data_IF_181650573323
#
_entry.id   IF_181650573323
#
_cell.length_a   1.000
_cell.length_b   1.000
_cell.length_c   1.000
_cell.angle_alpha   90.00
_cell.angle_beta   90.00
_cell.angle_gamma   90.00
#
_symmetry.space_group_name_H-M   'P 1'
#
loop_
_entity.id
_entity.type
_entity.pdbx_description
1 polymer ?
#
# COMPACT_ATOMS: atom_id res chain seq x y z
N UNK A 1 55.75 -59.91 31.89
CA UNK A 1 55.93 -58.52 32.22
C UNK A 1 55.22 -57.66 32.75
N UNK A 2 55.14 -56.90 33.91
CA UNK A 2 54.55 -55.93 34.79
C UNK A 2 53.53 -55.41 34.01
N UNK A 3 51.77 -55.30 34.89
CA UNK A 3 51.58 -54.39 34.50
C UNK A 3 51.82 -52.99 35.51
N UNK A 4 51.72 -52.00 34.80
CA UNK A 4 51.72 -50.66 35.69
C UNK A 4 50.49 -49.29 35.26
N UNK A 5 49.45 -49.57 35.56
CA UNK A 5 48.23 -48.54 36.21
C UNK A 5 48.99 -47.50 36.81
N UNK A 6 48.69 -46.58 35.43
CA UNK A 6 49.00 -44.95 36.01
C UNK A 6 48.12 -43.86 35.82
N UNK A 7 47.12 -44.06 37.26
CA UNK A 7 46.63 -42.52 37.74
C UNK A 7 46.82 -41.50 37.47
N UNK A 8 45.67 -40.63 36.72
CA UNK A 8 46.42 -39.24 37.21
C UNK A 8 44.58 -38.50 37.47
N UNK A 9 44.37 -38.45 38.61
CA UNK A 9 44.45 -36.97 39.20
C UNK A 9 43.65 -35.87 38.72
N UNK A 10 41.92 -36.23 38.95
CA UNK A 10 41.10 -34.78 38.86
C UNK A 10 41.09 -33.47 39.18
N UNK A 11 42.02 -32.84 39.27
CA UNK A 11 41.88 -31.39 38.95
C UNK A 11 40.49 -30.66 39.06
N UNK A 12 40.06 -30.45 40.30
CA UNK A 12 38.68 -29.76 40.20
C UNK A 12 39.19 -27.96 39.94
N UNK A 13 38.90 -27.28 38.84
CA UNK A 13 39.84 -26.17 39.17
C UNK A 13 37.97 -25.48 39.28
N UNK A 14 36.98 -24.93 40.09
CA UNK A 14 36.19 -23.96 39.85
C UNK A 14 36.51 -22.69 39.47
N UNK A 15 35.81 -22.24 38.26
CA UNK A 15 35.59 -20.97 37.22
C UNK A 15 34.18 -20.30 37.74
N UNK A 16 34.10 -19.63 38.48
CA UNK A 16 33.42 -18.45 38.88
C UNK A 16 33.30 -17.65 37.79
N UNK A 17 32.09 -17.55 37.02
CA UNK A 17 31.66 -16.77 36.49
C UNK A 17 31.09 -15.42 36.35
N UNK A 18 31.88 -14.58 36.45
CA UNK A 18 31.37 -12.83 36.73
C UNK A 18 30.61 -12.63 35.47
N UNK A 19 29.47 -12.51 35.51
CA UNK A 19 28.36 -12.34 34.75
C UNK A 19 28.57 -10.44 34.78
N UNK A 20 29.08 -10.20 33.87
CA UNK A 20 28.75 -8.68 33.37
C UNK A 20 27.41 -8.68 32.81
N UNK A 21 26.33 -7.97 33.86
CA UNK A 21 24.87 -7.74 33.11
C UNK A 21 25.69 -6.41 32.33
N UNK A 22 25.35 -6.73 30.83
CA UNK A 22 24.93 -5.36 30.14
C UNK A 22 23.70 -4.99 30.30
N UNK A 23 23.53 -3.73 30.76
CA UNK A 23 21.96 -3.11 30.74
C UNK A 23 21.76 -2.68 29.05
N UNK A 24 20.54 -3.86 28.53
CA UNK A 24 20.83 -3.41 27.29
C UNK A 24 19.40 -2.24 26.95
N UNK A 25 20.19 -1.28 26.96
CA UNK A 25 19.50 0.11 25.89
C UNK A 25 18.30 -0.66 25.16
N UNK A 26 16.84 0.08 25.68
CA UNK A 26 15.90 -0.82 25.07
C UNK A 26 16.00 -0.07 23.53
N UNK A 27 15.70 -0.74 22.77
CA UNK A 27 16.09 -0.45 21.20
C UNK A 27 14.29 0.47 21.34
N UNK A 28 14.93 1.96 20.31
CA UNK A 28 13.59 2.65 19.96
C UNK A 28 12.58 1.95 19.28
N UNK A 29 11.09 1.85 19.51
CA UNK A 29 10.14 1.92 18.99
C UNK A 29 10.28 1.60 17.73
N UNK A 30 10.40 0.65 16.89
CA UNK A 30 10.23 0.96 15.31
C UNK A 30 9.15 1.88 14.96
N UNK A 31 10.18 2.94 13.78
CA UNK A 31 8.89 3.70 13.48
C UNK A 31 7.62 3.10 12.26
N UNK A 32 6.49 3.55 12.17
CA UNK A 32 5.45 2.67 11.28
C UNK A 32 5.97 2.98 9.97
N UNK A 33 6.23 2.42 9.08
CA UNK A 33 6.40 3.14 7.83
C UNK A 33 5.30 4.32 7.16
N UNK A 34 4.23 4.05 7.95
CA UNK A 34 3.12 5.41 7.60
C UNK A 34 4.10 6.94 8.01
N UNK A 35 4.82 7.15 8.94
CA UNK A 35 5.80 8.16 9.76
C UNK A 35 6.75 8.71 8.36
N UNK A 36 7.23 7.95 7.12
CA UNK A 36 7.80 8.18 6.51
C UNK A 36 7.21 9.91 5.08
N UNK A 37 5.63 9.30 5.05
CA UNK A 37 5.26 10.03 4.52
C UNK A 37 4.51 11.59 4.45
N UNK A 38 4.98 11.76 5.70
CA UNK A 38 4.37 13.28 6.35
C UNK A 38 2.86 12.89 7.26
N UNK A 39 2.30 13.72 7.87
CA UNK A 39 1.65 13.78 9.00
C UNK A 39 0.14 12.99 8.41
N UNK A 40 0.20 11.53 8.68
CA UNK A 40 -1.12 11.06 8.68
C UNK A 40 -2.70 11.63 8.03
N UNK A 41 -2.50 12.45 9.44
CA UNK A 41 -3.94 13.43 9.37
C UNK A 41 -4.08 13.89 7.86
N UNK A 42 -3.24 14.57 7.42
CA UNK A 42 -3.63 15.60 6.22
C UNK A 42 -4.35 15.07 5.04
N UNK A 43 -3.32 14.24 4.73
CA UNK A 43 -3.98 13.11 3.34
C UNK A 43 -5.35 11.99 3.73
N UNK A 44 -5.64 11.69 5.14
CA UNK A 44 -6.98 10.96 5.27
C UNK A 44 -8.11 11.80 5.96
N UNK A 45 -7.96 13.20 5.71
CA UNK A 45 -8.83 14.29 5.87
C UNK A 45 -10.19 13.79 4.58
N UNK A 46 -11.35 13.88 5.03
CA UNK A 46 -12.30 13.49 3.97
C UNK A 46 -13.60 14.92 3.59
N UNK A 47 -12.57 16.07 4.20
CA UNK A 47 -13.69 16.66 3.93
C UNK A 47 -12.75 17.73 2.82
N UNK A 48 -11.57 17.31 2.52
CA UNK A 48 -11.12 18.16 0.82
C UNK A 48 -11.78 18.55 0.02
N UNK A 49 -11.99 19.85 -0.54
CA UNK A 49 -12.97 20.42 -1.36
C UNK A 49 -13.02 19.22 -2.89
N UNK A 50 -13.44 18.77 -3.58
CA UNK A 50 -13.39 17.94 -5.21
C UNK A 50 -13.45 19.10 -6.06
N UNK A 51 -12.58 18.60 -7.26
CA UNK A 51 -13.02 19.18 -8.30
C UNK A 51 -14.03 18.59 -9.56
N UNK A 52 -13.68 19.00 -10.63
CA UNK A 52 -14.40 18.17 -11.57
C UNK A 52 -13.14 17.55 -12.78
N UNK A 53 -12.04 17.57 -12.25
CA UNK A 53 -10.63 17.18 -12.50
C UNK A 53 -10.72 15.56 -11.37
N UNK A 54 -11.29 15.61 -10.43
CA UNK A 54 -11.28 14.51 -9.45
C UNK A 54 -12.17 13.25 -10.23
N UNK A 55 -13.77 14.22 -10.43
CA UNK A 55 -14.37 13.50 -11.37
C UNK A 55 -13.84 12.21 -12.71
N UNK A 56 -13.51 13.19 -13.68
CA UNK A 56 -13.01 12.96 -14.86
C UNK A 56 -11.79 11.94 -14.78
N UNK A 57 -11.05 11.92 -13.30
CA UNK A 57 -9.87 10.75 -12.82
C UNK A 57 -10.75 9.52 -12.43
N UNK A 58 -11.82 9.29 -12.28
CA UNK A 58 -12.33 8.45 -11.55
C UNK A 58 -13.36 7.72 -12.78
N UNK A 59 -14.33 8.70 -13.44
CA UNK A 59 -14.88 8.17 -14.51
C UNK A 59 -13.48 8.01 -15.36
N UNK A 60 -12.77 8.30 -16.42
CA UNK A 60 -11.80 8.03 -17.42
C UNK A 60 -10.53 6.23 -16.18
N UNK A 61 -10.94 6.06 -15.29
CA UNK A 61 -9.64 4.97 -14.43
C UNK A 61 -11.28 3.69 -14.49
N UNK A 62 -12.52 4.31 -14.43
CA UNK A 62 -13.41 3.11 -14.97
C UNK A 62 -13.41 2.73 -16.15
N UNK A 63 -13.22 3.29 -17.05
CA UNK A 63 -13.01 3.27 -18.72
C UNK A 63 -12.05 2.64 -18.95
N UNK A 64 -11.04 3.39 -18.04
CA UNK A 64 -9.39 2.53 -18.73
C UNK A 64 -9.39 0.86 -17.91
N UNK A 65 -10.30 0.42 -17.11
CA UNK A 65 -10.55 -0.42 -16.45
C UNK A 65 -12.06 -0.95 -17.19
N UNK A 66 -12.27 -1.08 -18.29
CA UNK A 66 -13.89 -1.39 -18.38
C UNK A 66 -14.25 -3.10 -18.90
N UNK A 67 -13.17 -3.77 -18.39
CA UNK A 67 -13.64 -5.37 -18.28
C UNK A 67 -12.39 -5.76 -17.71
N UNK A 68 -12.96 -6.91 -17.28
CA UNK A 68 -11.60 -8.19 -16.48
C UNK A 68 -10.28 -8.45 -17.17
N UNK A 69 -10.72 -8.59 -18.95
CA UNK A 69 -9.57 -8.83 -19.83
C UNK A 69 -8.34 -7.84 -19.40
N UNK A 70 -8.53 -6.60 -19.45
CA UNK A 70 -7.72 -5.68 -19.23
C UNK A 70 -7.06 -4.88 -17.67
N UNK A 71 -7.66 -6.07 -16.70
CA UNK A 71 -7.07 -5.52 -15.36
C UNK A 71 -5.90 -6.75 -14.98
N UNK A 72 -5.11 -5.74 -14.68
CA UNK A 72 -3.93 -6.59 -14.26
C UNK A 72 -3.99 -6.58 -12.60
N UNK A 73 -3.85 -8.13 -11.92
CA UNK A 73 -3.75 -8.38 -10.88
C UNK A 73 -2.86 -8.62 -9.69
N UNK A 74 -1.51 -8.33 -10.06
CA UNK A 74 -0.73 -8.15 -9.56
C UNK A 74 0.17 -6.95 -10.20
N UNK A 75 -0.64 -6.28 -8.93
CA UNK A 75 -0.11 -4.74 -8.85
C UNK A 75 0.96 -4.56 -8.05
N UNK A 76 2.62 -4.60 -8.77
CA UNK A 76 3.51 -3.82 -8.28
C UNK A 76 4.31 -2.10 -8.14
N UNK A 77 2.85 -1.55 -8.64
CA UNK A 77 3.15 -0.32 -8.79
C UNK A 77 3.67 0.33 -9.68
N UNK A 78 4.76 -0.34 -10.46
CA UNK A 78 5.19 -0.19 -11.76
C UNK A 78 4.04 0.28 -13.64
N UNK A 79 3.76 1.23 -12.98
CA UNK A 79 2.49 1.46 -14.42
C UNK A 79 3.10 1.14 -16.29
N UNK A 80 4.69 1.23 -16.08
CA UNK A 80 4.92 1.11 -17.40
C UNK A 80 5.32 0.20 -17.63
N UNK A 81 5.14 -1.02 -17.52
CA UNK A 81 4.68 -2.41 -17.87
C UNK A 81 3.30 -3.06 -18.10
N UNK A 82 2.70 -2.39 -17.02
CA UNK A 82 0.86 -2.66 -17.08
C UNK A 82 0.59 -2.02 -18.43
N UNK A 83 0.98 -0.72 -18.88
CA UNK A 83 0.83 0.22 -19.85
C UNK A 83 0.87 -0.64 -21.45
N UNK A 84 2.37 -1.38 -21.26
CA UNK A 84 3.47 -2.02 -22.35
C UNK A 84 2.71 -3.36 -22.67
N UNK A 85 1.68 -4.13 -21.77
CA UNK A 85 0.62 -5.12 -21.73
C UNK A 85 -0.90 -4.85 -22.25
N UNK A 86 -1.14 -3.69 -22.34
CA UNK A 86 -1.94 -2.50 -22.11
C UNK A 86 -3.43 -3.32 -21.22
N UNK A 87 -2.68 -3.81 -19.84
CA UNK A 87 -3.55 -4.26 -18.58
C UNK A 87 -2.90 -3.65 -17.59
N UNK A 88 -4.00 -2.68 -16.91
CA UNK A 88 -3.78 -2.25 -15.88
C UNK A 88 -4.49 -2.51 -14.49
N UNK A 89 -3.62 -2.68 -13.40
CA UNK A 89 -4.09 -2.49 -12.14
C UNK A 89 -5.08 -1.21 -11.93
N UNK A 90 -6.14 -1.46 -10.72
CA UNK A 90 -6.45 0.02 -10.01
C UNK A 90 -5.62 0.54 -9.48
N UNK A 91 -4.04 0.94 -8.93
CA UNK A 91 -3.12 1.95 -8.67
C UNK A 91 -3.10 2.62 -10.13
N UNK A 92 -2.61 1.80 -11.31
CA UNK A 92 -2.18 1.88 -12.72
C UNK A 92 -3.05 2.89 -13.22
N UNK A 93 -4.34 2.39 -12.77
CA UNK A 93 -5.84 3.27 -13.92
C UNK A 93 -5.83 4.35 -13.65
N UNK A 94 -5.82 4.34 -11.85
CA UNK A 94 -6.13 5.42 -11.18
C UNK A 94 -4.78 6.85 -11.67
N UNK A 95 -3.43 6.17 -11.79
CA UNK A 95 -2.63 6.90 -12.54
C UNK A 95 -2.53 7.70 -13.14
N UNK A 96 -2.82 6.56 -14.56
CA UNK A 96 -3.05 7.04 -16.09
C UNK A 96 -4.34 8.21 -15.75
N UNK A 97 -4.87 7.84 -15.58
CA UNK A 97 -6.44 8.74 -15.47
C UNK A 97 -6.34 9.60 -15.26
N UNK A 98 -5.94 10.14 -13.70
CA UNK A 98 -5.33 11.30 -12.98
C UNK A 98 -4.01 12.48 -14.26
N UNK A 99 -3.41 11.29 -14.70
CA UNK A 99 -2.06 12.87 -15.68
C UNK A 99 -3.13 13.04 -16.62
N UNK A 100 -3.83 11.52 -17.55
CA UNK A 100 -4.88 12.79 -18.61
C UNK A 100 -5.52 13.54 -17.91
N UNK A 101 -6.11 13.67 -17.17
CA UNK A 101 -7.30 14.90 -16.08
C UNK A 101 -6.25 16.12 -16.40
N UNK A 102 -5.17 16.34 -16.02
CA UNK A 102 -4.37 17.12 -15.59
C UNK A 102 -3.59 17.52 -17.16
N UNK A 103 -3.78 16.96 -18.35
CA UNK A 103 -3.14 17.73 -19.34
C UNK A 103 -1.54 16.83 -19.92
N UNK A 104 -1.13 15.76 -19.00
CA UNK A 104 0.08 15.12 -18.86
C UNK A 104 -0.08 13.77 -19.91
N UNK A 105 1.06 13.32 -20.96
CA UNK A 105 1.14 12.38 -21.28
C UNK A 105 1.97 11.43 -20.45
N UNK A 106 2.76 11.99 -19.89
CA UNK A 106 4.00 11.42 -18.64
C UNK A 106 3.32 11.36 -17.64
N UNK A 107 2.75 10.11 -17.14
CA UNK A 107 2.26 9.67 -15.91
C UNK A 107 3.59 10.08 -14.56
N UNK A 108 4.21 10.02 -14.91
CA UNK A 108 5.28 10.18 -13.51
C UNK A 108 5.41 11.29 -12.92
N UNK A 109 5.00 12.90 -14.24
CA UNK A 109 5.66 13.73 -13.84
C UNK A 109 4.27 14.49 -13.06
N UNK A 110 2.83 13.91 -13.35
CA UNK A 110 1.91 15.01 -12.84
C UNK A 110 0.39 14.20 -11.83
N UNK A 111 0.94 12.75 -11.74
CA UNK A 111 -0.01 11.78 -11.27
C UNK A 111 0.58 12.26 -9.58
N UNK A 112 -0.20 13.24 -8.97
CA UNK A 112 -0.11 13.27 -7.09
C UNK A 112 -0.97 12.05 -6.57
N UNK A 113 -0.44 10.99 -6.46
CA UNK A 113 -0.97 9.74 -5.79
C UNK A 113 -1.88 10.24 -4.36
N UNK A 114 -2.02 11.37 -4.08
CA UNK A 114 -2.56 11.65 -3.08
C UNK A 114 -3.91 12.82 -3.10
N UNK A 115 -4.09 13.20 -4.62
CA UNK A 115 -4.88 13.89 -5.39
C UNK A 115 -6.56 13.29 -4.48
N UNK A 116 -7.49 13.99 -4.57
CA UNK A 116 -8.49 13.69 -4.04
C UNK A 116 -9.43 12.63 -4.32
N UNK A 117 -9.55 12.39 -5.55
CA UNK A 117 -9.73 11.37 -6.68
C UNK A 117 -9.20 10.05 -6.16
N UNK A 118 -7.68 9.36 -5.98
CA UNK A 118 -7.12 8.78 -5.39
C UNK A 118 -7.64 8.52 -4.02
N UNK A 119 -7.79 9.08 -3.25
CA UNK A 119 -7.92 8.99 -1.90
C UNK A 119 -9.16 8.54 -1.44
N UNK A 120 -10.41 9.30 -2.42
CA UNK A 120 -11.94 8.57 -2.32
C UNK A 120 -11.75 7.26 -2.70
N UNK A 121 -11.35 6.73 -3.73
CA UNK A 121 -11.37 5.06 -4.03
C UNK A 121 -10.18 4.33 -2.77
N UNK A 122 -9.35 4.67 -1.60
CA UNK A 122 -8.98 4.75 -0.61
C UNK A 122 -9.69 4.61 0.17
N UNK A 123 -10.65 5.29 0.59
CA UNK A 123 -11.71 5.63 1.63
C UNK A 123 -12.88 4.29 0.80
N UNK A 124 -12.97 3.87 -0.36
CA UNK A 124 -13.84 2.93 -0.33
C UNK A 124 -13.42 1.44 -0.65
N UNK A 125 -11.82 1.34 -0.74
CA UNK A 125 -11.55 0.39 -0.34
C UNK A 125 -11.81 -0.26 0.95
N UNK A 126 -11.00 0.69 1.65
CA UNK A 126 -11.12 0.43 3.50
C UNK A 126 -12.43 0.30 3.86
N UNK A 127 -13.79 0.76 3.75
CA UNK A 127 -15.56 -0.04 3.26
C UNK A 127 -15.44 -1.37 2.90
N UNK A 128 -14.89 -1.46 2.05
CA UNK A 128 -15.25 -2.33 1.48
C UNK A 128 -14.41 -3.75 2.16
N UNK A 129 -13.17 -3.59 2.54
CA UNK A 129 -12.71 -4.35 3.41
C UNK A 129 -12.85 -4.35 4.93
N UNK A 130 -14.22 -3.60 5.14
CA UNK A 130 -14.43 -3.76 6.37
C UNK A 130 -13.33 -2.67 7.44
N UNK A 131 -12.33 -2.05 7.01
CA UNK A 131 -11.67 -1.26 7.91
C UNK A 131 -10.45 -2.33 7.55
N UNK A 132 -9.92 -3.50 7.12
CA UNK A 132 -8.95 -4.67 6.56
C UNK A 132 -7.78 -3.25 7.21
N UNK A 133 -6.38 -3.78 7.73
CA UNK A 133 -5.25 -2.87 7.73
C UNK A 133 -4.36 -3.33 6.22
N UNK A 134 -4.45 -2.27 5.72
CA UNK A 134 -3.59 -2.81 3.55
C UNK A 134 -2.72 -1.34 4.07
N UNK A 135 -1.28 -2.14 3.82
CA UNK A 135 -0.65 -1.19 3.52
C UNK A 135 -0.47 -0.28 2.85
N UNK A 136 -0.71 -0.83 1.79
CA UNK A 136 -0.92 -0.08 0.35
C UNK A 136 -2.19 -0.31 -0.46
N UNK A 137 -3.09 0.49 0.33
CA UNK A 137 -4.59 0.17 0.27
C UNK A 137 -5.49 -0.46 -1.43
N UNK A 138 -4.74 0.26 -2.37
CA UNK A 138 -5.29 0.22 -3.59
C UNK A 138 -4.47 -0.84 -4.58
N UNK A 139 -3.19 -1.48 -3.87
CA UNK A 139 -2.16 -2.51 -4.56
C UNK A 139 -2.48 -3.47 -3.72
N UNK A 140 -2.63 -3.64 -2.62
CA UNK A 140 -3.36 -4.91 -1.96
C UNK A 140 -4.64 -5.13 -1.74
N UNK A 141 -5.41 -4.61 -1.94
CA UNK A 141 -6.79 -4.32 -2.27
C UNK A 141 -7.23 -4.91 -3.79
N UNK A 142 -6.40 -4.75 -4.85
CA UNK A 142 -6.22 -5.14 -5.65
C UNK A 142 -5.75 -6.50 -6.17
N UNK A 143 -4.22 -7.13 -5.57
CA UNK A 143 -4.21 -8.02 -5.26
C UNK A 143 -4.66 -9.35 -4.46
N UNK A 144 -5.39 -9.25 -3.20
CA UNK A 144 -6.10 -9.91 -2.75
C UNK A 144 -6.35 -10.80 -3.55
N UNK A 145 -6.59 -12.32 -3.03
CA UNK A 145 -7.10 -14.04 -3.81
C UNK A 145 -8.54 -13.31 -3.56
N UNK A 146 -9.31 -12.82 -3.06
CA UNK A 146 -10.55 -12.77 -2.60
C UNK A 146 -10.88 -11.91 -3.74
N UNK A 147 -10.29 -10.77 -4.54
CA UNK A 147 -10.71 -9.47 -5.09
C UNK A 147 -10.85 -9.83 -6.12
N UNK A 148 -12.32 -9.21 -6.54
CA UNK A 148 -12.93 -9.74 -8.24
C UNK A 148 -12.74 -8.44 -8.76
N UNK A 149 -12.52 -8.91 -10.12
CA UNK A 149 -13.14 -7.42 -10.84
C UNK A 149 -14.11 -6.47 -11.21
N UNK A 150 -15.56 -7.26 -10.21
CA UNK A 150 -16.44 -6.78 -10.08
C UNK A 150 -16.05 -5.72 -8.51
N UNK A 151 -15.52 -6.26 -7.41
CA UNK A 151 -14.91 -5.64 -6.16
C UNK A 151 -14.21 -4.03 -6.59
N UNK A 152 -13.40 -4.53 -8.10
CA UNK A 152 -12.38 -3.41 -8.59
C UNK A 152 -13.47 -2.15 -9.04
N UNK A 153 -14.67 -2.52 -10.06
CA UNK A 153 -15.56 -1.51 -10.23
C UNK A 153 -16.62 -1.15 -9.58
N UNK A 154 -16.66 -1.99 -8.31
CA UNK A 154 -17.81 -1.40 -6.88
C UNK A 154 -16.83 0.11 -6.50
N UNK A 155 -15.34 -0.01 -6.02
CA UNK A 155 -14.80 0.92 -5.05
C UNK A 155 -14.35 2.19 -6.17
N UNK A 156 -14.38 2.12 -7.01
CA UNK A 156 -14.52 3.09 -8.44
C UNK A 156 -15.63 3.87 -8.34
N UNK A 157 -17.27 2.93 -8.39
CA UNK A 157 -18.37 3.50 -8.35
C UNK A 157 -18.61 4.56 -7.45
N UNK A 158 -17.99 3.79 -6.17
CA UNK A 158 -18.32 4.35 -5.09
C UNK A 158 -17.88 5.80 -4.67
N UNK A 159 -16.43 5.83 -5.14
CA UNK A 159 -15.67 6.86 -5.38
C UNK A 159 -16.31 8.11 -5.94
N UNK A 160 -16.94 7.25 -7.14
CA UNK A 160 -17.61 8.04 -8.29
C UNK A 160 -18.14 9.08 -7.84
N UNK A 161 -19.51 8.18 -7.13
CA UNK A 161 -21.08 8.95 -6.65
C UNK A 161 -20.56 9.65 -5.17
N UNK A 162 -19.53 9.95 -4.74
CA UNK A 162 -19.13 10.77 -3.34
C UNK A 162 -18.66 11.96 -4.20
N UNK A 163 -17.68 11.88 -5.13
CA UNK A 163 -17.36 13.19 -5.81
C UNK A 163 -18.32 13.62 -6.56
N UNK A 164 -19.30 13.31 -7.63
CA UNK A 164 -20.37 13.58 -7.92
C UNK A 164 -21.31 14.54 -6.91
N UNK A 165 -21.70 13.97 -5.62
CA UNK A 165 -22.67 14.24 -4.92
C UNK A 165 -22.11 15.64 -4.07
N UNK A 166 -20.40 15.32 -3.72
CA UNK A 166 -20.00 16.40 -3.52
C UNK A 166 -20.16 17.74 -4.54
N UNK A 167 -19.79 17.50 -5.43
CA UNK A 167 -19.92 18.98 -6.60
C UNK A 167 -21.49 19.22 -6.82
N UNK A 168 -21.96 18.30 -6.49
CA UNK A 168 -24.25 19.04 -6.67
C UNK A 168 -24.23 19.58 -5.51
N UNK A 169 -23.81 19.91 -4.28
CA UNK A 169 -24.12 19.95 -2.81
C UNK A 169 -23.17 21.63 -2.92
N UNK A 170 -22.53 21.81 -3.55
CA UNK A 170 -21.78 23.39 -3.59
C UNK A 170 -22.35 24.76 -4.98
#
# INVERSE_FOLDING_TARGET
MSSHRILPFVLLMSLTACTTTEAQTPAAPASHPREKFGDPVEYERRDVPVSIEDLKTLERASELLGNESVWNRNDDRLCTDDEAMNKRSLFCALHRASAESYGSHDSARVADHRRVALQEVRFAVEEATRGRDLNHRLMDFNNLPETRFADIQGVLARATERVRARLAAK
#
